data_IF_637212187668
#
_entry.id   IF_637212187668
#
_cell.length_a   1.000
_cell.length_b   1.000
_cell.length_c   1.000
_cell.angle_alpha   90.00
_cell.angle_beta   90.00
_cell.angle_gamma   90.00
#
_symmetry.space_group_name_H-M   'P 1'
#
loop_
_entity.id
_entity.type
_entity.pdbx_description
1 polymer ?
#
# COMPACT_ATOMS: atom_id res chain seq x y z
N UNK A 1 -20.30 -17.97 -15.52
CA UNK A 1 -19.76 -16.84 -14.74
C UNK A 1 -18.61 -17.24 -13.83
N UNK A 2 -17.53 -16.52 -13.66
CA UNK A 2 -16.26 -16.87 -13.05
C UNK A 2 -16.02 -16.08 -12.22
N UNK A 3 -15.57 -16.82 -10.99
CA UNK A 3 -14.65 -16.56 -10.30
C UNK A 3 -13.55 -16.73 -10.14
N UNK A 4 -12.80 -15.26 -9.88
CA UNK A 4 -11.08 -15.02 -9.57
C UNK A 4 -10.53 -15.26 -8.47
N UNK A 5 -9.96 -16.10 -8.07
CA UNK A 5 -9.46 -16.92 -6.63
C UNK A 5 -7.44 -16.91 -6.75
N UNK A 6 -7.13 -15.91 -6.25
CA UNK A 6 -5.45 -15.47 -6.01
C UNK A 6 -5.13 -16.44 -5.25
N UNK A 7 -4.56 -17.03 -5.21
CA UNK A 7 -3.81 -18.13 -4.34
C UNK A 7 -2.21 -17.86 -4.05
N UNK A 8 -2.00 -17.03 -2.60
CA UNK A 8 -0.90 -16.31 -2.22
C UNK A 8 0.06 -17.43 -1.24
N UNK A 9 -0.74 -18.66 -0.87
CA UNK A 9 0.06 -19.42 -0.40
C UNK A 9 1.95 -19.98 -0.30
N UNK A 10 1.62 -19.95 -1.85
CA UNK A 10 2.71 -20.36 -2.37
C UNK A 10 2.98 -22.08 -3.02
N UNK A 11 1.66 -22.48 -2.42
CA UNK A 11 1.66 -23.99 -2.71
C UNK A 11 0.08 -24.53 -3.67
N UNK A 12 -0.23 -25.40 -4.28
CA UNK A 12 -1.28 -25.50 -4.43
C UNK A 12 -2.63 -26.71 -3.54
N UNK A 13 -3.70 -25.68 -4.16
CA UNK A 13 -4.71 -25.74 -2.58
C UNK A 13 -5.25 -27.11 -3.63
N UNK A 14 -5.80 -28.30 -2.88
CA UNK A 14 -6.54 -29.55 -3.49
C UNK A 14 -8.06 -29.39 -1.99
N UNK A 15 -8.98 -29.07 -3.01
CA UNK A 15 -10.41 -29.17 -1.95
C UNK A 15 -11.42 -29.54 -2.99
N UNK A 16 -11.35 -31.09 -2.44
CA UNK A 16 -12.61 -32.29 -3.64
C UNK A 16 -11.99 -32.63 -4.50
N UNK A 17 -12.46 -32.24 -5.90
CA UNK A 17 -11.95 -32.49 -7.23
C UNK A 17 -11.22 -31.24 -7.66
N UNK A 18 -11.37 -30.08 -6.81
CA UNK A 18 -11.07 -28.29 -7.22
C UNK A 18 -9.38 -28.69 -6.62
N UNK A 19 -8.22 -28.02 -7.45
CA UNK A 19 -7.14 -28.02 -7.14
C UNK A 19 -6.99 -26.19 -7.43
N UNK A 20 -6.40 -25.61 -6.72
CA UNK A 20 -6.41 -23.98 -6.62
C UNK A 20 -4.63 -23.93 -6.97
N UNK A 21 -4.21 -23.53 -7.78
CA UNK A 21 -2.88 -23.24 -8.75
C UNK A 21 -2.76 -21.70 -7.80
N UNK A 22 -1.25 -22.06 -7.49
CA UNK A 22 -0.47 -21.01 -7.19
C UNK A 22 -0.45 -19.82 -7.96
N UNK A 23 -0.88 -18.48 -7.27
CA UNK A 23 -1.52 -17.51 -8.18
C UNK A 23 -2.64 -17.11 -8.66
N UNK A 24 -3.21 -16.77 -9.71
CA UNK A 24 -4.02 -16.51 -10.20
C UNK A 24 -4.99 -17.66 -11.14
N UNK A 25 -6.55 -17.60 -10.44
CA UNK A 25 -7.42 -18.53 -10.80
C UNK A 25 -8.38 -18.64 -11.54
N UNK A 26 -8.95 -18.88 -12.73
CA UNK A 26 -10.73 -18.71 -13.05
C UNK A 26 -11.62 -19.88 -13.04
N UNK A 27 -12.23 -19.92 -11.85
CA UNK A 27 -12.99 -20.67 -11.34
C UNK A 27 -14.51 -20.79 -11.54
N UNK A 28 -15.27 -21.58 -11.97
CA UNK A 28 -16.54 -21.22 -12.75
C UNK A 28 -17.32 -21.51 -11.08
N UNK A 29 -18.33 -20.79 -10.97
CA UNK A 29 -18.49 -20.25 -10.39
C UNK A 29 -19.50 -21.68 -9.55
N UNK A 30 -19.96 -22.84 -10.35
CA UNK A 30 -20.48 -24.03 -10.02
C UNK A 30 -19.29 -24.36 -9.26
N UNK A 31 -17.92 -24.37 -9.70
CA UNK A 31 -17.40 -24.91 -8.91
C UNK A 31 -16.99 -24.71 -7.48
N UNK A 32 -16.36 -23.21 -7.35
CA UNK A 32 -15.89 -22.32 -6.26
C UNK A 32 -16.96 -22.62 -5.54
N UNK A 33 -18.91 -22.76 -5.65
CA UNK A 33 -20.17 -22.75 -5.14
C UNK A 33 -19.82 -23.92 -4.02
N UNK A 34 -19.30 -25.15 -4.31
CA UNK A 34 -19.23 -26.43 -4.15
C UNK A 34 -17.84 -26.47 -2.64
N UNK A 35 -16.95 -25.62 -3.02
CA UNK A 35 -15.99 -25.42 -1.84
C UNK A 35 -15.56 -25.08 -1.21
N UNK A 36 -16.21 -23.08 -1.66
CA UNK A 36 -16.54 -22.48 -0.42
C UNK A 36 -16.71 -22.02 0.52
N UNK A 37 -17.57 -23.00 0.96
CA UNK A 37 -17.79 -23.26 2.48
C UNK A 37 -17.09 -24.28 3.31
N UNK A 38 -16.09 -25.02 2.58
CA UNK A 38 -14.97 -25.77 2.99
C UNK A 38 -14.16 -24.95 4.63
N UNK A 39 -14.02 -25.72 5.39
CA UNK A 39 -13.19 -25.29 6.55
C UNK A 39 -12.07 -24.57 5.93
N UNK A 40 -11.18 -24.85 5.12
CA UNK A 40 -9.98 -24.68 5.09
C UNK A 40 -9.70 -23.43 4.04
N UNK A 41 -10.82 -24.07 3.01
CA UNK A 41 -11.12 -22.68 2.34
C UNK A 41 -11.32 -21.28 2.93
N UNK A 42 -12.60 -21.33 3.50
CA UNK A 42 -13.03 -20.43 5.02
C UNK A 42 -11.32 -19.83 5.83
N UNK A 43 -10.59 -20.81 6.52
CA UNK A 43 -9.22 -20.22 6.93
C UNK A 43 -8.13 -19.82 5.93
N UNK A 44 -8.72 -20.15 4.78
CA UNK A 44 -7.80 -19.41 3.88
C UNK A 44 -7.69 -18.08 3.84
N UNK A 45 -8.92 -17.74 3.16
CA UNK A 45 -9.58 -16.55 2.85
C UNK A 45 -9.30 -15.58 4.74
N UNK A 46 -9.82 -15.81 5.47
CA UNK A 46 -9.48 -15.23 7.08
C UNK A 46 -7.93 -15.08 7.04
N UNK A 47 -7.03 -15.62 6.73
CA UNK A 47 -5.84 -15.71 6.76
C UNK A 47 -5.11 -14.68 5.98
N UNK A 48 -6.01 -14.40 4.67
CA UNK A 48 -5.52 -14.10 3.28
C UNK A 48 -4.17 -14.78 3.16
N UNK A 49 -4.47 -16.11 2.89
CA UNK A 49 -3.55 -16.57 1.49
C UNK A 49 -4.31 -16.91 0.32
N UNK A 50 -5.44 -16.67 0.37
CA UNK A 50 -6.34 -16.47 -0.90
C UNK A 50 -7.29 -15.51 -0.94
N UNK A 51 -7.47 -14.81 -2.00
CA UNK A 51 -8.35 -13.61 -2.09
C UNK A 51 -8.90 -13.99 -2.93
N UNK A 52 -10.68 -13.57 -2.87
CA UNK A 52 -11.74 -14.47 -3.82
C UNK A 52 -11.86 -12.65 -4.41
N UNK A 53 -12.06 -12.45 -6.09
CA UNK A 53 -12.33 -11.36 -6.41
C UNK A 53 -11.17 -10.52 -6.29
N UNK A 54 -11.51 -9.33 -6.41
CA UNK A 54 -10.28 -8.39 -6.60
C UNK A 54 -8.11 -8.11 -6.02
N UNK A 55 -7.97 -8.99 -6.77
CA UNK A 55 -6.55 -9.38 -6.27
C UNK A 55 -6.00 -7.48 -6.10
N UNK A 56 -6.21 -6.82 -7.48
CA UNK A 56 -5.76 -5.52 -7.64
C UNK A 56 -5.85 -4.79 -6.32
N UNK A 57 -6.73 -5.07 -5.73
CA UNK A 57 -7.00 -4.20 -4.59
C UNK A 57 -6.13 -4.37 -3.32
N UNK A 58 -5.58 -5.76 -3.63
CA UNK A 58 -4.70 -6.27 -2.40
C UNK A 58 -3.04 -5.61 -3.03
N UNK A 59 -2.85 -5.48 -4.44
CA UNK A 59 -2.04 -5.00 -4.85
C UNK A 59 -1.88 -3.58 -4.56
N UNK A 60 -2.77 -3.13 -4.54
CA UNK A 60 -2.52 -1.70 -3.97
C UNK A 60 -2.50 -0.89 -3.04
N UNK A 61 -3.04 -2.28 -2.03
CA UNK A 61 -3.01 -1.78 -0.84
C UNK A 61 -1.57 -1.86 -0.09
N UNK A 62 -0.83 -3.33 -0.21
CA UNK A 62 0.48 -3.59 -0.21
C UNK A 62 1.50 -2.56 -0.92
N UNK A 63 0.89 -2.17 -2.18
CA UNK A 63 2.30 -0.97 -2.71
C UNK A 63 2.14 0.25 -1.95
N UNK A 64 0.80 0.59 -1.36
CA UNK A 64 0.74 1.75 -0.64
C UNK A 64 1.41 1.48 1.04
N UNK A 65 1.62 0.61 1.22
CA UNK A 65 2.07 -0.24 2.77
C UNK A 65 4.60 0.34 2.04
N UNK A 66 4.45 -0.36 1.38
CA UNK A 66 5.72 -0.20 0.53
C UNK A 66 5.88 1.19 0.52
N UNK A 67 5.11 2.08 -0.07
CA UNK A 67 5.52 3.25 -0.73
C UNK A 67 6.25 3.96 0.74
N UNK A 68 5.70 3.94 1.94
CA UNK A 68 6.45 4.59 3.81
C UNK A 68 7.69 3.61 3.39
N UNK A 69 8.74 4.02 3.68
CA UNK A 69 10.37 3.67 4.17
C UNK A 69 11.22 4.56 3.48
N UNK A 70 12.32 3.79 4.28
CA UNK A 70 13.75 4.27 3.36
C UNK A 70 13.86 4.90 2.33
N UNK A 71 13.33 4.95 1.31
CA UNK A 71 12.71 5.34 -0.07
C UNK A 71 12.39 6.19 0.07
N UNK A 72 11.75 6.40 0.79
CA UNK A 72 10.83 8.33 0.83
C UNK A 72 11.66 9.06 1.74
N UNK A 73 12.14 8.65 2.57
CA UNK A 73 12.70 9.44 3.82
C UNK A 73 14.29 10.16 2.58
N UNK A 74 14.75 8.78 1.85
CA UNK A 74 15.59 9.51 0.89
C UNK A 74 15.50 10.55 0.19
N UNK A 75 14.07 10.53 -0.47
CA UNK A 75 13.17 11.00 -1.40
C UNK A 75 12.93 12.33 -0.71
N UNK A 76 12.66 13.10 0.18
CA UNK A 76 12.45 13.87 1.06
C UNK A 76 13.57 14.43 1.49
N UNK A 77 14.96 13.93 1.68
CA UNK A 77 16.37 14.42 2.18
C UNK A 77 16.61 15.23 0.49
N UNK A 78 16.40 14.14 -0.25
CA UNK A 78 17.06 15.22 -1.73
C UNK A 78 16.28 16.35 -2.21
N UNK A 79 15.13 16.32 -1.64
CA UNK A 79 14.08 17.59 -1.88
C UNK A 79 15.00 18.86 -0.88
N UNK A 80 15.09 18.44 -0.21
CA UNK A 80 16.14 19.08 0.98
C UNK A 80 16.91 19.75 0.52
N UNK A 81 18.28 18.78 -0.10
CA UNK A 81 19.55 19.08 -0.71
C UNK A 81 19.56 19.89 -2.01
N UNK A 82 18.55 19.81 -2.88
CA UNK A 82 18.76 19.97 -4.08
C UNK A 82 17.66 21.34 -3.99
N UNK A 83 16.98 22.19 -2.75
CA UNK A 83 15.99 22.75 -2.68
C UNK A 83 14.73 23.01 -3.64
N UNK A 84 14.27 21.14 -3.71
CA UNK A 84 13.55 20.75 -5.04
C UNK A 84 11.64 21.33 -4.13
N UNK A 85 11.44 22.54 -4.13
CA UNK A 85 9.73 22.64 -3.36
C UNK A 85 8.48 21.95 -4.17
N UNK A 86 8.90 21.95 -5.26
CA UNK A 86 7.69 21.31 -6.88
C UNK A 86 7.95 19.82 -6.49
N UNK A 87 9.02 19.12 -6.23
CA UNK A 87 9.05 17.67 -6.11
C UNK A 87 8.16 17.66 -4.40
N UNK A 88 8.88 18.27 -3.55
CA UNK A 88 8.47 18.06 -2.40
C UNK A 88 6.87 18.33 -2.05
N UNK A 89 6.41 19.24 -2.85
CA UNK A 89 4.85 19.38 -2.98
C UNK A 89 4.34 17.66 -3.97
N UNK A 90 4.94 17.49 -4.62
CA UNK A 90 4.46 16.16 -5.40
C UNK A 90 4.50 15.10 -4.46
N UNK A 91 5.29 15.01 -3.77
CA UNK A 91 5.45 13.83 -2.67
C UNK A 91 4.74 13.80 -1.63
N UNK A 92 4.00 15.29 -1.09
CA UNK A 92 3.07 15.33 -0.19
C UNK A 92 1.91 14.57 -0.65
N UNK A 93 1.51 14.87 -1.93
CA UNK A 93 0.37 14.57 -2.87
C UNK A 93 0.16 13.30 -2.90
N UNK A 94 1.32 12.58 -3.10
CA UNK A 94 1.58 10.76 -3.03
C UNK A 94 1.44 10.62 -1.63
N UNK A 95 2.10 11.01 -0.75
CA UNK A 95 1.60 10.67 0.87
C UNK A 95 0.17 9.83 1.07
N UNK A 96 -0.45 11.52 0.72
CA UNK A 96 -2.03 11.63 0.93
C UNK A 96 -2.94 10.59 0.06
N UNK A 97 -2.41 10.32 -1.04
CA UNK A 97 -3.02 9.41 -1.84
C UNK A 97 -3.00 8.06 -1.51
N UNK A 98 -1.64 7.31 -0.74
CA UNK A 98 -1.17 6.49 -0.41
C UNK A 98 -2.20 6.01 1.06
N UNK A 99 -1.81 6.93 1.69
CA UNK A 99 -2.75 7.39 3.54
C UNK A 99 -3.98 6.67 3.09
N UNK A 100 -4.75 7.37 1.73
CA UNK A 100 -6.45 7.24 1.70
C UNK A 100 -6.55 5.86 1.18
N UNK A 101 -5.80 5.23 0.46
CA UNK A 101 -5.39 3.87 -0.16
C UNK A 101 -5.45 2.58 0.96
N UNK A 102 -4.70 2.87 2.16
CA UNK A 102 -4.62 2.27 3.07
C UNK A 102 -5.75 2.73 4.52
N UNK A 103 -6.47 3.57 4.62
CA UNK A 103 -7.68 3.76 5.42
C UNK A 103 -8.80 3.04 4.46
N UNK A 104 -9.27 2.93 3.34
CA UNK A 104 -9.90 2.45 2.63
C UNK A 104 -9.91 0.80 2.70
N UNK A 105 -8.66 0.05 2.61
CA UNK A 105 -8.71 -1.36 2.59
C UNK A 105 -7.76 -1.96 4.09
N UNK A 106 -7.63 -1.09 4.91
CA UNK A 106 -7.33 -1.58 5.91
C UNK A 106 -8.04 -2.50 6.85
N UNK A 107 -8.82 -2.33 6.95
CA UNK A 107 -10.29 -3.70 7.31
C UNK A 107 -10.81 -4.77 6.75
N UNK A 108 -10.53 -4.48 5.37
CA UNK A 108 -10.69 -5.82 4.34
C UNK A 108 -9.08 -6.41 4.67
N UNK A 109 -8.18 -6.00 4.86
CA UNK A 109 -6.98 -7.32 5.21
C UNK A 109 -6.24 -7.06 6.65
N UNK A 110 -7.26 -7.03 7.43
CA UNK A 110 -7.23 -7.09 8.48
C UNK A 110 -6.84 -8.29 9.25
N UNK A 111 -6.99 -9.23 8.38
CA UNK A 111 -6.51 -10.94 9.13
C UNK A 111 -5.43 -11.04 8.25
N UNK A 112 -4.60 -10.34 7.28
CA UNK A 112 -3.51 -10.75 6.65
C UNK A 112 -2.58 -9.95 7.74
N UNK A 113 -1.62 -11.09 8.44
CA UNK A 113 -0.96 -11.29 9.09
C UNK A 113 0.61 -10.14 8.90
N UNK A 114 1.26 -10.42 7.85
CA UNK A 114 2.26 -9.75 7.45
C UNK A 114 1.44 -8.06 6.97
N UNK A 115 0.56 -7.79 6.42
CA UNK A 115 0.21 -6.38 6.06
C UNK A 115 -0.30 -5.67 7.12
N UNK A 116 -1.47 -6.48 7.83
CA UNK A 116 -1.35 -6.00 9.53
C UNK A 116 -0.40 -5.25 10.53
N UNK A 117 0.34 -5.92 10.46
CA UNK A 117 1.77 -5.81 11.15
C UNK A 117 2.60 -4.77 10.59
N UNK A 118 2.65 -4.79 9.18
CA UNK A 118 3.02 -3.32 8.59
C UNK A 118 2.62 -2.20 8.76
N UNK A 119 1.50 -2.16 8.68
CA UNK A 119 0.51 -1.00 8.91
C UNK A 119 0.37 -0.53 10.33
N UNK A 120 0.33 -1.53 11.30
CA UNK A 120 0.23 -1.13 12.68
C UNK A 120 1.81 -0.78 12.89
N UNK A 121 2.85 -0.80 12.40
CA UNK A 121 4.18 -0.32 12.45
C UNK A 121 4.27 0.75 11.87
N UNK A 122 3.69 1.05 10.66
CA UNK A 122 3.73 2.46 10.12
C UNK A 122 3.41 4.13 10.74
N UNK A 123 4.04 4.62 11.17
CA UNK A 123 3.99 5.83 10.83
C UNK A 123 4.10 7.05 10.23
N UNK A 124 3.07 7.03 9.67
CA UNK A 124 2.53 8.36 8.49
C UNK A 124 3.04 9.56 8.70
N UNK A 125 2.60 10.00 10.33
CA UNK A 125 2.94 11.41 10.67
C UNK A 125 3.88 11.53 10.94
N UNK A 126 5.34 10.42 10.86
CA UNK A 126 6.26 10.86 10.92
C UNK A 126 6.99 11.79 9.43
N UNK A 127 6.21 10.98 8.70
CA UNK A 127 6.80 11.21 6.71
C UNK A 127 6.12 12.79 6.70
N UNK A 128 5.05 12.73 7.01
CA UNK A 128 3.85 14.20 7.01
C UNK A 128 4.45 15.26 7.66
N UNK A 129 5.76 14.98 8.92
CA UNK A 129 6.22 16.16 10.06
C UNK A 129 7.86 16.59 8.74
N UNK A 130 8.28 15.66 8.41
CA UNK A 130 9.30 15.45 7.95
C UNK A 130 9.24 16.27 6.69
N UNK A 131 7.92 16.08 6.05
CA UNK A 131 7.94 16.96 4.72
C UNK A 131 7.53 18.33 4.96
N UNK A 132 6.65 18.72 6.36
CA UNK A 132 6.33 19.94 6.34
C UNK A 132 7.66 20.55 6.48
N UNK A 133 8.81 20.34 7.53
CA UNK A 133 9.46 20.58 8.10
C UNK A 133 10.55 21.40 6.82
N UNK A 134 10.74 20.30 5.86
CA UNK A 134 11.96 20.34 4.84
C UNK A 134 11.25 21.71 3.74
N UNK A 135 9.80 21.84 4.04
CA UNK A 135 9.06 22.56 2.95
C UNK A 135 9.36 23.99 4.13
N UNK A 136 9.10 24.35 5.17
CA UNK A 136 9.74 25.31 5.82
C UNK A 136 10.81 25.85 5.71
N UNK A 137 11.85 25.20 5.79
CA UNK A 137 13.33 25.38 5.52
C UNK A 137 13.26 25.72 4.10
N UNK A 138 12.74 25.33 3.18
CA UNK A 138 12.41 25.90 1.55
C UNK A 138 12.17 26.84 1.25
N UNK A 139 10.96 27.54 2.14
CA UNK A 139 10.13 28.39 2.17
C UNK A 139 10.91 29.99 2.68
N UNK A 140 11.74 29.03 4.14
CA UNK A 140 12.45 30.33 4.52
C UNK A 140 13.31 30.92 3.57
N UNK A 141 14.31 29.83 3.06
CA UNK A 141 15.62 30.13 2.37
C UNK A 141 14.72 30.73 0.71
N UNK A 142 14.18 30.88 0.44
CA UNK A 142 13.64 31.14 -0.65
C UNK A 142 13.04 32.74 0.09
N UNK A 143 11.97 33.11 0.80
CA UNK A 143 12.19 34.32 1.64
C UNK A 143 13.23 35.04 1.71
N UNK A 144 14.54 34.34 2.01
CA UNK A 144 15.65 35.22 2.70
C UNK A 144 16.32 35.75 1.23
N UNK A 145 16.55 34.86 0.55
CA UNK A 145 16.87 35.42 -0.99
C UNK A 145 16.16 36.35 -1.71
N UNK A 146 14.82 36.29 -1.20
CA UNK A 146 13.86 37.82 -2.13
C UNK A 146 13.68 38.92 -1.60
N UNK A 147 14.17 38.57 -0.11
CA UNK A 147 14.35 39.87 0.48
C UNK A 147 15.46 40.44 0.29
N UNK A 148 16.89 40.03 0.44
CA UNK A 148 17.94 40.03 0.16
C UNK A 148 18.48 41.22 -1.28
N UNK A 149 17.80 40.94 -2.35
CA UNK A 149 17.48 40.51 -3.98
C UNK A 149 17.20 42.36 -3.52
N UNK A 150 16.14 43.16 -3.22
CA UNK A 150 16.09 44.32 -3.35
C UNK A 150 16.92 45.43 -2.88
N UNK A 151 17.91 44.85 -2.08
CA UNK A 151 19.09 45.56 -1.34
C UNK A 151 20.44 45.77 -2.05
N UNK A 152 20.49 45.09 -2.96
CA UNK A 152 21.11 45.22 -4.42
C UNK A 152 20.72 46.52 -5.08
#
# INVERSE_FOLDING_TARGET
MIVNVFNKSGVAISVGNLVIEVGHNFIPFEQWGAVSNDTSIVSLIQNCSLFVGNYQEYIAYKGALDYFGDRLTQSIQNCKDKADLEMLNKISTEIEANQIVLEIFAEQFANDSETKKAYANLDIQKYIDEVNKVRKELENTNAQVSTEKPKK
#
